data_IF_295723262406
#
_entry.id   IF_295723262406
#
_cell.length_a   1.000
_cell.length_b   1.000
_cell.length_c   1.000
_cell.angle_alpha   90.00
_cell.angle_beta   90.00
_cell.angle_gamma   90.00
#
_symmetry.space_group_name_H-M   'P 1'
#
loop_
_entity.id
_entity.type
_entity.pdbx_description
1 polymer ?
#
# COMPACT_ATOMS: atom_id res chain seq x y z
N UNK A 1 29.31 27.52 7.89
CA UNK A 1 28.16 27.26 8.99
C UNK A 1 26.81 27.16 7.61
N UNK A 2 26.55 26.22 7.27
CA UNK A 2 25.35 26.16 6.53
C UNK A 2 24.40 25.79 7.12
N UNK A 3 23.50 26.65 7.39
CA UNK A 3 21.93 26.17 7.83
C UNK A 3 21.61 25.22 7.23
N UNK A 4 21.32 24.03 7.91
CA UNK A 4 20.05 22.85 7.28
C UNK A 4 18.69 23.83 7.32
N UNK A 5 17.95 24.14 5.85
CA UNK A 5 16.35 23.91 5.88
C UNK A 5 15.88 22.64 6.44
N UNK A 6 15.45 22.72 7.65
CA UNK A 6 14.42 21.79 8.37
C UNK A 6 13.15 22.68 7.76
N UNK A 7 12.29 21.71 7.12
CA UNK A 7 11.17 22.08 6.44
C UNK A 7 10.02 21.80 7.53
N UNK A 8 8.97 22.27 7.26
CA UNK A 8 7.93 21.95 8.52
C UNK A 8 7.69 20.98 8.98
N UNK A 9 7.95 20.22 10.07
CA UNK A 9 7.57 18.85 10.74
C UNK A 9 6.05 19.06 10.59
N UNK A 10 5.51 18.04 9.50
CA UNK A 10 3.87 18.02 10.03
C UNK A 10 3.64 17.32 11.20
N UNK A 11 2.12 17.89 12.02
CA UNK A 11 2.24 18.09 13.54
C UNK A 11 2.07 15.91 13.41
N UNK A 12 2.57 15.92 14.88
CA UNK A 12 2.53 15.07 15.68
C UNK A 12 0.85 14.13 14.97
N UNK A 13 0.47 13.33 14.95
CA UNK A 13 -0.51 12.13 14.75
C UNK A 13 -1.39 12.52 15.80
N UNK A 14 -2.31 13.14 15.84
CA UNK A 14 -3.28 13.45 16.80
C UNK A 14 -4.40 12.61 16.75
N UNK A 15 -4.19 11.36 16.21
CA UNK A 15 -5.18 10.23 16.61
C UNK A 15 -6.19 10.11 15.21
N UNK A 16 -7.53 9.24 15.02
CA UNK A 16 -7.80 8.84 13.67
C UNK A 16 -9.34 10.13 13.36
N UNK A 17 -9.18 10.98 12.51
CA UNK A 17 -10.12 11.36 11.82
C UNK A 17 -9.79 11.69 10.44
N UNK A 18 -11.49 11.80 9.84
CA UNK A 18 -11.62 11.91 8.26
C UNK A 18 -10.48 12.80 7.69
N UNK A 19 -9.72 11.97 6.38
CA UNK A 19 -8.99 13.17 5.66
C UNK A 19 -10.31 13.95 4.95
N UNK A 20 -9.49 15.21 5.11
CA UNK A 20 -9.81 16.23 4.21
C UNK A 20 -9.68 16.25 3.21
N UNK A 21 -10.76 16.03 1.69
CA UNK A 21 -10.54 15.88 1.03
C UNK A 21 -10.61 17.14 -0.10
N UNK A 22 -10.17 17.64 -1.41
CA UNK A 22 -10.57 17.94 -2.48
C UNK A 22 -10.69 17.15 -3.67
N UNK A 23 -11.88 17.56 -4.67
CA UNK A 23 -11.24 16.38 -6.07
C UNK A 23 -11.39 17.20 -6.95
N UNK A 24 -10.22 16.89 -7.62
CA UNK A 24 -9.85 16.80 -9.23
C UNK A 24 -10.32 16.67 -10.07
N UNK A 25 -10.96 17.69 -11.05
CA UNK A 25 -11.91 17.49 -12.11
C UNK A 25 -12.99 17.05 -11.53
N UNK A 26 -13.58 17.05 -10.23
CA UNK A 26 -14.57 16.43 -9.90
C UNK A 26 -14.49 14.71 -9.52
N UNK A 27 -13.50 13.83 -9.96
CA UNK A 27 -13.23 12.53 -9.67
C UNK A 27 -11.89 11.98 -8.88
N UNK A 28 -10.73 12.66 -8.96
CA UNK A 28 -9.76 12.02 -8.35
C UNK A 28 -9.43 13.25 -6.86
N UNK A 29 -9.63 12.21 -5.47
CA UNK A 29 -10.03 12.81 -4.26
C UNK A 29 -7.99 12.89 -3.93
N UNK A 30 -8.03 14.23 -3.66
CA UNK A 30 -6.54 14.83 -3.01
C UNK A 30 -6.60 15.02 -1.96
N UNK A 31 -5.76 14.50 -1.12
CA UNK A 31 -5.86 14.91 0.59
C UNK A 31 -4.78 16.54 0.40
N UNK A 32 -6.08 17.21 1.12
CA UNK A 32 -5.30 18.69 1.61
C UNK A 32 -4.56 18.64 2.53
N UNK A 33 -4.32 17.98 3.32
CA UNK A 33 -3.09 17.25 5.01
C UNK A 33 -1.77 17.41 3.63
N UNK A 34 -2.07 16.51 2.39
CA UNK A 34 -0.37 15.91 1.94
C UNK A 34 -0.72 16.66 0.86
N UNK A 35 -1.63 17.49 0.55
CA UNK A 35 -1.79 18.07 -1.13
C UNK A 35 -0.81 17.43 -2.08
N UNK A 36 -1.36 16.22 -2.35
CA UNK A 36 -0.95 14.95 -2.94
C UNK A 36 -2.50 13.93 -3.60
N UNK A 37 -2.52 13.67 -4.33
CA UNK A 37 -3.79 12.69 -4.69
C UNK A 37 -3.57 11.14 -4.25
N UNK A 38 -4.52 10.56 -4.36
CA UNK A 38 -4.69 9.22 -3.75
C UNK A 38 -4.35 8.05 -5.05
N UNK A 39 -4.41 8.41 -6.04
CA UNK A 39 -4.11 7.47 -7.13
C UNK A 39 -3.50 8.19 -8.05
N UNK A 40 -2.70 7.45 -9.38
CA UNK A 40 -2.40 8.24 -10.59
C UNK A 40 -3.86 9.15 -11.18
N UNK A 41 -3.17 10.42 -11.85
CA UNK A 41 -4.78 11.14 -12.59
C UNK A 41 -4.69 10.28 -13.98
N UNK A 42 -4.14 9.94 -14.77
CA UNK A 42 -3.78 9.05 -15.77
C UNK A 42 -4.50 7.94 -16.03
N UNK A 43 -3.88 7.01 -15.05
CA UNK A 43 -4.53 5.32 -14.81
C UNK A 43 -4.36 5.04 -13.73
N UNK A 44 -5.06 4.97 -12.68
CA UNK A 44 -4.95 4.47 -11.67
C UNK A 44 -4.82 3.07 -11.22
N UNK A 45 -5.53 2.27 -11.96
CA UNK A 45 -6.19 0.61 -11.77
C UNK A 45 -4.93 0.08 -12.38
N UNK A 46 -4.36 0.65 -13.58
CA UNK A 46 -3.56 0.18 -14.34
C UNK A 46 -2.05 0.39 -13.66
N UNK A 47 -1.36 1.03 -13.35
CA UNK A 47 -0.42 1.67 -12.50
C UNK A 47 -0.70 0.53 -11.16
N UNK A 48 -1.26 0.82 -10.42
CA UNK A 48 -1.85 0.03 -9.28
C UNK A 48 -1.30 -1.46 -9.76
N UNK A 49 -2.00 -2.31 -10.97
CA UNK A 49 -1.37 -3.13 -11.02
C UNK A 49 0.15 -3.74 -12.02
N UNK A 50 0.64 -2.23 -12.57
CA UNK A 50 2.09 -2.79 -12.54
C UNK A 50 2.90 -2.84 -11.41
N UNK A 51 2.62 -1.69 -10.32
CA UNK A 51 3.36 -1.20 -9.27
C UNK A 51 3.49 -2.38 -8.63
N UNK A 52 2.04 -2.82 -7.76
CA UNK A 52 1.69 -3.48 -6.81
C UNK A 52 1.93 -4.91 -7.21
N UNK A 53 1.30 -5.27 -7.93
CA UNK A 53 0.86 -6.94 -8.50
C UNK A 53 2.12 -7.14 -8.98
N UNK A 54 2.37 -6.22 -10.50
CA UNK A 54 3.27 -7.18 -11.02
C UNK A 54 4.68 -6.68 -10.90
N UNK A 55 4.85 -5.44 -9.62
CA UNK A 55 5.93 -5.58 -8.81
C UNK A 55 6.55 -6.72 -7.72
N UNK A 56 5.46 -7.50 -7.38
CA UNK A 56 5.60 -8.21 -5.89
C UNK A 56 5.14 -10.00 -7.12
N UNK A 57 5.85 -9.72 -8.50
CA UNK A 57 5.25 -10.78 -9.36
C UNK A 57 4.14 -11.79 -8.78
N UNK A 58 2.73 -11.07 -8.81
CA UNK A 58 1.50 -11.27 -8.54
C UNK A 58 0.84 -11.25 -10.16
N UNK A 59 -0.23 -12.19 -10.60
CA UNK A 59 -0.77 -13.81 -9.88
C UNK A 59 0.21 -14.93 -9.58
N UNK A 60 1.61 -14.82 -10.18
CA UNK A 60 2.27 -15.80 -10.45
C UNK A 60 2.34 -16.64 -8.83
N UNK A 61 2.68 -15.83 -7.99
CA UNK A 61 3.10 -16.56 -6.87
C UNK A 61 2.17 -16.41 -5.80
N UNK A 62 0.30 -16.45 -5.97
CA UNK A 62 -0.52 -16.62 -5.35
C UNK A 62 -0.71 -17.87 -4.67
N UNK A 63 -1.59 -18.20 -3.34
CA UNK A 63 -1.53 -19.53 -3.17
C UNK A 63 -2.74 -19.35 -1.82
N UNK A 64 -3.06 -20.42 -1.46
CA UNK A 64 -4.49 -20.35 -0.40
C UNK A 64 -3.74 -19.34 0.74
N UNK A 65 -4.00 -18.92 1.50
CA UNK A 65 -4.02 -18.00 2.65
C UNK A 65 -2.30 -16.77 2.22
N UNK A 66 -2.07 -16.34 0.90
CA UNK A 66 -1.55 -15.39 0.74
C UNK A 66 -1.67 -14.23 0.91
N UNK A 67 -0.34 -13.78 1.86
CA UNK A 67 -0.71 -12.72 3.00
C UNK A 67 -0.23 -11.18 2.37
N UNK A 68 -1.03 -10.08 1.88
CA UNK A 68 -0.96 -8.81 1.25
C UNK A 68 -0.76 -7.90 2.33
N UNK A 69 0.34 -7.13 2.99
CA UNK A 69 0.07 -6.19 3.58
C UNK A 69 0.65 -5.12 2.77
N UNK A 70 0.20 -3.68 3.77
CA UNK A 70 0.12 -2.35 2.51
C UNK A 70 0.48 -1.32 3.73
N UNK A 71 0.98 -0.18 3.22
CA UNK A 71 1.02 1.26 4.22
C UNK A 71 0.08 2.06 3.15
N UNK A 72 -1.07 2.79 3.87
CA UNK A 72 -1.95 3.69 3.50
C UNK A 72 -3.36 2.39 2.50
N UNK A 73 -4.21 3.25 3.31
CA UNK A 73 -5.09 1.83 2.24
C UNK A 73 -5.87 3.39 1.75
N UNK A 74 -5.84 4.45 1.38
CA UNK A 74 -6.66 5.51 1.13
C UNK A 74 -7.87 5.03 0.67
N UNK A 75 -8.33 4.87 -0.95
CA UNK A 75 -9.67 4.69 -1.40
C UNK A 75 -10.02 3.05 -1.37
N UNK A 76 -8.64 1.98 -0.91
CA UNK A 76 -9.01 0.44 -1.36
C UNK A 76 -8.82 0.34 -2.52
N UNK A 77 -8.36 1.01 -3.57
CA UNK A 77 -8.07 0.62 -4.87
C UNK A 77 -7.04 -0.63 -4.74
N UNK A 78 -6.34 -0.44 -4.23
CA UNK A 78 -5.15 -1.63 -4.48
C UNK A 78 -5.61 -3.14 -3.84
N UNK A 79 -6.46 -3.06 -3.04
CA UNK A 79 -7.45 -4.30 -2.52
C UNK A 79 -8.23 -4.48 -3.47
N UNK A 80 -8.41 -3.63 -4.24
CA UNK A 80 -9.71 -4.00 -5.47
C UNK A 80 -9.29 -4.91 -6.49
N UNK A 81 -8.20 -4.13 -6.95
CA UNK A 81 -7.27 -4.80 -8.08
C UNK A 81 -6.14 -6.31 -7.57
N UNK A 82 -5.87 -6.24 -6.24
CA UNK A 82 -5.54 -7.44 -5.73
C UNK A 82 -6.79 -8.99 -5.61
N UNK A 83 -7.61 -8.19 -5.20
CA UNK A 83 -9.01 -9.46 -4.80
C UNK A 83 -9.47 -9.82 -6.97
N UNK A 84 -9.42 -8.78 -7.77
CA UNK A 84 -9.78 -8.97 -9.09
C UNK A 84 -8.36 -9.97 -9.62
N UNK A 85 -7.25 -9.55 -9.17
CA UNK A 85 -6.52 -11.03 -9.61
C UNK A 85 -6.23 -12.09 -9.37
N UNK A 86 -6.72 -11.71 -7.88
CA UNK A 86 -7.03 -13.33 -7.10
C UNK A 86 -7.95 -14.13 -7.68
N UNK A 87 -9.28 -13.84 -8.06
CA UNK A 87 -10.56 -14.58 -8.77
C UNK A 87 -10.07 -14.65 -9.93
N UNK A 88 -9.66 -14.05 -10.61
CA UNK A 88 -9.15 -14.20 -12.45
C UNK A 88 -7.83 -15.22 -12.35
N UNK A 89 -7.01 -15.78 -11.22
CA UNK A 89 -6.05 -16.89 -11.24
C UNK A 89 -6.80 -17.86 -10.52
N UNK A 90 -8.16 -17.91 -10.12
CA UNK A 90 -8.42 -18.91 -9.88
C UNK A 90 -8.27 -20.09 -8.52
N UNK A 91 -7.87 -18.92 -7.81
CA UNK A 91 -6.90 -19.33 -6.55
C UNK A 91 -8.25 -20.20 -5.43
N UNK A 92 -7.84 -21.16 -5.03
CA UNK A 92 -8.96 -21.70 -4.15
C UNK A 92 -8.68 -21.29 -2.46
N UNK A 93 -9.34 -21.03 -1.57
CA UNK A 93 -9.24 -20.42 -0.67
C UNK A 93 -9.35 -18.95 -0.36
N UNK A 94 -8.64 -18.11 0.27
CA UNK A 94 -8.71 -16.69 1.00
C UNK A 94 -7.17 -16.03 0.61
N UNK A 95 -7.23 -14.44 -0.26
CA UNK A 95 -6.33 -13.79 -0.08
C UNK A 95 -6.66 -13.49 1.75
N UNK A 96 -5.30 -12.69 1.83
CA UNK A 96 -5.14 -12.26 3.40
C UNK A 96 -4.71 -10.65 2.85
N UNK A 97 -5.73 -9.87 3.67
CA UNK A 97 -4.88 -8.03 3.20
C UNK A 97 -5.13 -7.76 4.87
N UNK A 98 -4.11 -7.42 4.68
CA UNK A 98 -3.90 -6.59 6.35
C UNK A 98 -2.87 -4.72 5.98
N UNK A 99 -4.14 -3.52 6.23
CA UNK A 99 -3.30 -2.43 5.95
C UNK A 99 -3.38 -1.59 6.58
N UNK A 100 -2.36 -0.81 7.16
CA UNK A 100 -2.51 0.20 7.98
C UNK A 100 -2.73 1.65 7.50
N UNK A 101 -3.83 2.15 8.45
CA UNK A 101 -4.18 3.34 7.77
C UNK A 101 -4.09 4.69 8.76
N UNK A 102 -3.90 5.69 8.73
CA UNK A 102 -4.33 6.76 9.87
C UNK A 102 -5.20 7.31 9.59
N UNK A 103 -5.35 7.94 8.46
CA UNK A 103 -7.05 8.77 8.38
C UNK A 103 -7.85 8.34 7.02
N UNK A 104 -8.68 6.87 8.06
CA UNK A 104 -9.47 6.11 7.22
C UNK A 104 -10.47 7.30 5.95
N UNK A 105 -10.49 6.64 4.65
CA UNK A 105 -11.92 7.76 4.48
C UNK A 105 -13.41 6.72 4.33
N UNK A 106 -14.10 8.17 4.60
CA UNK A 106 -15.23 7.89 4.82
C UNK A 106 -16.13 6.69 3.11
N UNK A 107 -16.97 6.03 3.81
CA UNK A 107 -17.59 4.74 2.87
C UNK A 107 -17.69 5.64 1.51
N UNK A 108 -18.56 6.64 1.71
CA UNK A 108 -19.11 7.43 0.99
C UNK A 108 -18.16 8.13 -0.11
N UNK A 109 -17.16 8.17 0.18
CA UNK A 109 -15.69 9.12 -0.27
C UNK A 109 -14.83 8.18 -1.08
N UNK A 110 -14.81 6.75 -0.58
CA UNK A 110 -14.37 5.43 -0.79
C UNK A 110 -14.96 5.06 -2.35
N UNK A 111 -16.54 5.22 -1.57
CA UNK A 111 -16.93 4.14 -3.25
C UNK A 111 -17.20 5.30 -4.50
N UNK A 112 -17.32 6.68 -4.27
CA UNK A 112 -16.97 7.87 -5.31
C UNK A 112 -15.72 7.64 -5.80
N UNK A 113 -14.80 7.41 -5.22
CA UNK A 113 -13.42 7.37 -6.01
C UNK A 113 -13.18 6.18 -6.37
N UNK A 114 -13.65 5.11 -5.75
CA UNK A 114 -13.68 4.03 -7.01
C UNK A 114 -14.39 3.54 -8.28
N UNK A 115 -15.84 4.62 -8.34
CA UNK A 115 -16.60 4.82 -9.25
C UNK A 115 -15.70 5.50 -10.75
N UNK A 116 -14.27 5.66 -10.47
CA UNK A 116 -13.76 6.04 -11.22
C UNK A 116 -12.80 5.01 -12.32
N UNK A 117 -12.97 3.70 -11.81
CA UNK A 117 -12.56 2.69 -12.00
C UNK A 117 -13.86 1.64 -12.43
N UNK A 118 -14.49 1.40 -13.87
CA UNK A 118 -15.52 0.91 -14.30
C UNK A 118 -15.11 -0.99 -13.98
N UNK A 119 -13.81 -1.16 -14.31
CA UNK A 119 -13.00 -2.59 -14.04
C UNK A 119 -13.24 -3.39 -12.82
N UNK A 120 -13.63 -2.55 -12.06
CA UNK A 120 -13.90 -2.95 -10.68
C UNK A 120 -15.19 -3.11 -10.20
N UNK A 121 -16.23 -2.73 -10.56
CA UNK A 121 -17.62 -1.82 -10.64
C UNK A 121 -18.20 -2.91 -9.85
N UNK A 122 -18.28 -4.26 -10.34
CA UNK A 122 -18.93 -5.46 -9.27
C UNK A 122 -18.12 -5.73 -7.97
N UNK A 123 -16.71 -5.39 -7.77
CA UNK A 123 -15.91 -5.41 -6.78
C UNK A 123 -16.81 -4.11 -5.75
N UNK A 124 -16.71 -2.81 -6.52
CA UNK A 124 -17.26 -2.05 -5.41
C UNK A 124 -18.72 -2.16 -4.79
N UNK A 125 -19.41 -2.80 -5.87
CA UNK A 125 -20.52 -3.08 -5.58
C UNK A 125 -20.98 -4.30 -4.54
N UNK A 126 -19.72 -5.21 -4.64
CA UNK A 126 -19.96 -6.02 -3.30
C UNK A 126 -19.45 -5.69 -1.59
N UNK A 127 -18.16 -5.12 -1.87
CA UNK A 127 -17.23 -4.28 -0.78
C UNK A 127 -18.44 -3.15 -0.43
N UNK A 128 -19.03 -2.44 -1.32
CA UNK A 128 -19.39 -0.94 -1.12
C UNK A 128 -20.05 -1.21 0.63
N UNK A 129 -20.90 -2.09 1.08
CA UNK A 129 -21.90 -2.30 2.48
C UNK A 129 -20.48 -2.66 3.45
N UNK A 130 -19.55 -2.95 3.06
CA UNK A 130 -18.65 -3.45 4.82
C UNK A 130 -17.98 -2.30 4.71
N UNK A 131 -17.49 -0.95 3.63
CA UNK A 131 -16.85 -0.12 4.47
C UNK A 131 -16.99 0.61 5.13
N UNK A 132 -16.24 1.30 5.71
CA UNK A 132 -16.36 1.80 7.01
C UNK A 132 -16.24 0.27 8.45
N UNK A 133 -15.76 -0.69 7.75
CA UNK A 133 -15.19 -1.62 9.30
C UNK A 133 -14.28 -1.91 9.19
N UNK A 134 -13.60 -2.24 10.26
CA UNK A 134 -11.77 -2.67 10.55
C UNK A 134 -11.85 -4.05 9.83
N UNK A 135 -12.62 -5.42 9.55
CA UNK A 135 -12.59 -6.30 9.46
C UNK A 135 -13.73 -6.61 8.33
N UNK A 136 -13.35 -7.42 6.87
CA UNK A 136 -14.52 -7.71 6.08
C UNK A 136 -14.18 -8.90 6.10
N UNK A 137 -15.03 -10.16 6.27
CA UNK A 137 -14.67 -11.71 6.12
C UNK A 137 -15.62 -12.01 5.35
N UNK A 138 -15.00 -12.62 3.89
CA UNK A 138 -15.81 -12.93 2.65
C UNK A 138 -15.34 -14.47 2.62
N UNK A 139 -15.76 -15.62 1.88
CA UNK A 139 -15.38 -16.47 1.38
C UNK A 139 -13.68 -16.63 0.78
N UNK A 140 -13.34 -15.71 -0.20
CA UNK A 140 -12.38 -15.72 -1.01
C UNK A 140 -11.05 -14.62 -0.18
N UNK A 141 -11.95 -13.68 0.73
CA UNK A 141 -11.04 -12.28 1.17
C UNK A 141 -11.32 -12.27 3.38
N UNK A 142 -10.12 -12.24 3.05
CA UNK A 142 -9.82 -11.66 5.17
C UNK A 142 -9.36 -10.17 4.94
N UNK A 143 -10.10 -9.08 4.75
CA UNK A 143 -9.52 -8.08 5.05
C UNK A 143 -9.23 -7.46 6.43
N UNK A 144 -7.99 -7.04 6.90
CA UNK A 144 -8.10 -6.12 7.85
C UNK A 144 -7.17 -4.95 7.91
N UNK A 145 -8.31 -3.80 8.35
CA UNK A 145 -7.52 -2.14 8.44
C UNK A 145 -7.30 -2.23 10.34
N UNK A 146 -5.53 -1.79 9.72
CA UNK A 146 -5.59 -1.69 11.36
C UNK A 146 -5.31 0.09 11.05
N UNK A 147 -6.09 0.92 11.93
CA UNK A 147 -6.37 2.08 12.30
C UNK A 147 -5.60 2.73 12.52
N UNK A 148 -4.38 3.44 12.70
CA UNK A 148 -3.54 3.76 13.64
C UNK A 148 -2.00 4.64 12.76
N UNK A 149 -1.28 4.83 13.42
CA UNK A 149 0.05 5.79 12.50
C UNK A 149 0.30 4.62 12.37
N UNK A 150 1.16 3.83 11.47
CA UNK A 150 1.70 3.14 10.69
C UNK A 150 3.13 2.86 11.46
N UNK A 151 4.25 3.94 11.83
CA UNK A 151 4.96 3.59 12.99
C UNK A 151 4.79 3.06 14.09
N UNK A 152 3.62 3.38 14.85
CA UNK A 152 3.43 2.24 15.81
C UNK A 152 2.35 1.33 15.83
N UNK A 153 2.01 1.22 14.93
CA UNK A 153 0.82 0.45 14.60
C UNK A 153 1.28 -1.19 14.04
N UNK A 154 2.43 -0.70 12.39
CA UNK A 154 3.14 -1.93 12.18
C UNK A 154 4.04 -2.73 13.28
N UNK A 155 4.82 -2.02 13.75
CA UNK A 155 5.91 -2.95 14.85
C UNK A 155 5.29 -3.69 15.96
N UNK A 156 3.71 -3.76 16.26
CA UNK A 156 2.76 -4.61 17.40
C UNK A 156 2.00 -5.30 16.20
N UNK A 157 2.08 -5.53 14.89
CA UNK A 157 1.86 -6.29 14.04
C UNK A 157 1.83 -7.89 14.45
N UNK A 158 1.51 -8.89 14.54
CA UNK A 158 2.04 -9.95 14.52
C UNK A 158 2.32 -10.82 13.62
N UNK A 159 1.82 -10.76 12.33
CA UNK A 159 1.64 -11.31 11.13
C UNK A 159 3.36 -10.92 10.35
N UNK A 160 3.03 -11.92 9.12
CA UNK A 160 4.21 -11.65 8.07
C UNK A 160 3.86 -11.90 6.82
N UNK A 161 3.69 -11.02 6.06
CA UNK A 161 3.53 -10.71 4.41
C UNK A 161 4.17 -11.42 3.48
N UNK A 162 3.57 -12.30 2.72
CA UNK A 162 4.25 -12.63 1.71
C UNK A 162 4.15 -11.39 0.30
N UNK A 163 3.63 -10.38 0.34
CA UNK A 163 4.36 -9.28 -0.59
C UNK A 163 3.51 -7.75 0.42
N UNK A 164 4.67 -6.90 0.49
CA UNK A 164 4.05 -5.60 0.64
C UNK A 164 3.86 -4.73 -0.65
N UNK A 165 2.83 -3.74 -0.25
CA UNK A 165 2.40 -2.81 -1.07
C UNK A 165 2.69 -1.48 -0.18
N UNK A 166 4.05 -1.15 -0.51
CA UNK A 166 4.70 0.37 0.02
C UNK A 166 3.98 1.43 -0.53
N UNK A 167 2.53 1.74 -0.16
CA UNK A 167 2.49 2.69 -0.41
C UNK A 167 1.83 3.95 0.12
N UNK A 168 1.13 5.04 -0.02
CA UNK A 168 1.00 6.06 0.39
C UNK A 168 1.72 7.38 -0.40
N UNK A 169 1.41 8.70 0.14
CA UNK A 169 1.80 9.80 -0.24
C UNK A 169 3.59 10.08 -0.62
N UNK A 170 3.60 10.50 -1.74
CA UNK A 170 5.20 10.77 -1.90
C UNK A 170 6.01 11.41 -0.45
N UNK A 171 7.19 10.64 -0.80
CA UNK A 171 8.49 10.22 0.22
C UNK A 171 8.46 12.37 0.37
N UNK A 172 8.26 12.95 -0.36
CA UNK A 172 8.55 14.51 0.08
C UNK A 172 7.27 14.88 0.53
N UNK A 173 6.24 14.37 0.37
CA UNK A 173 4.71 14.68 1.34
C UNK A 173 4.63 14.28 2.81
N UNK A 174 5.13 12.95 2.89
CA UNK A 174 4.79 11.73 3.97
C UNK A 174 5.86 11.21 3.82
N UNK A 175 7.12 12.25 4.82
CA UNK A 175 8.06 11.63 4.42
C UNK A 175 8.68 10.85 6.24
N UNK A 176 7.64 10.89 6.78
CA UNK A 176 7.73 9.72 8.65
C UNK A 176 7.14 8.19 7.97
N UNK A 177 6.07 7.95 6.82
CA UNK A 177 6.17 6.69 6.15
C UNK A 177 6.95 5.87 5.44
N UNK A 178 7.96 6.70 5.17
CA UNK A 178 9.73 6.65 4.63
C UNK A 178 10.79 6.04 5.41
N UNK A 179 10.37 6.81 6.65
CA UNK A 179 11.61 6.77 7.47
C UNK A 179 12.39 4.87 7.98
N UNK A 180 13.44 5.16 7.88
CA UNK A 180 14.52 4.23 8.43
C UNK A 180 13.83 2.72 9.13
N UNK A 181 13.19 3.57 10.26
CA UNK A 181 12.57 2.22 11.39
C UNK A 181 11.10 1.45 10.64
N UNK A 182 10.38 2.12 10.03
CA UNK A 182 9.15 1.73 9.44
C UNK A 182 9.86 0.72 8.24
N UNK A 183 11.10 0.84 7.62
CA UNK A 183 11.10 0.07 6.63
C UNK A 183 11.74 -1.09 7.47
N UNK A 184 12.07 -1.09 8.40
CA UNK A 184 12.67 -2.31 9.28
C UNK A 184 11.81 -2.93 9.89
N UNK A 185 10.61 -2.45 10.45
CA UNK A 185 9.47 -2.83 10.29
C UNK A 185 8.49 -3.73 9.27
N UNK A 186 8.37 -3.35 7.81
CA UNK A 186 8.13 -3.75 7.04
C UNK A 186 8.98 -5.30 6.90
N UNK A 187 10.52 -4.77 7.35
CA UNK A 187 11.58 -6.13 6.62
C UNK A 187 10.95 -7.21 7.83
N UNK A 188 10.95 -6.79 8.96
CA UNK A 188 10.84 -7.92 9.93
C UNK A 188 9.57 -8.30 9.69
N UNK A 189 8.81 -7.67 9.57
CA UNK A 189 7.44 -8.37 8.99
C UNK A 189 7.13 -9.31 7.56
N UNK A 190 8.19 -9.26 7.06
CA UNK A 190 8.16 -9.92 5.74
C UNK A 190 8.10 -10.93 5.75
N UNK A 191 7.75 -12.16 5.16
CA UNK A 191 7.75 -14.13 5.52
C UNK A 191 9.48 -14.00 4.22
N UNK A 192 10.25 -15.10 4.93
CA UNK A 192 11.24 -15.20 4.43
C UNK A 192 11.06 -15.71 2.37
N UNK A 193 11.56 -14.78 1.78
CA UNK A 193 11.34 -14.87 0.22
C UNK A 193 10.01 -14.69 -0.20
N UNK A 194 9.69 -13.27 0.68
CA UNK A 194 8.43 -12.29 0.64
C UNK A 194 9.02 -11.10 -0.54
N UNK A 195 8.25 -9.95 -0.46
CA UNK A 195 8.64 -8.91 -1.24
C UNK A 195 7.76 -7.67 -1.08
N UNK A 196 8.39 -6.47 -1.34
CA UNK A 196 7.97 -5.62 -1.09
C UNK A 196 7.87 -4.49 -2.25
N UNK A 197 6.65 -3.91 -2.90
CA UNK A 197 7.17 -3.26 -3.91
C UNK A 197 6.41 -1.59 -3.87
N UNK A 198 6.94 -0.63 -4.63
CA UNK A 198 6.73 0.76 -4.27
C UNK A 198 6.66 1.21 -5.81
N UNK A 199 6.00 2.51 -6.27
CA UNK A 199 6.06 3.41 -7.18
C UNK A 199 7.44 4.06 -7.48
N UNK A 200 7.47 5.01 -5.86
CA UNK A 200 8.70 5.98 -5.44
C UNK A 200 10.05 5.26 -5.87
N UNK A 201 11.52 5.97 -6.56
CA UNK A 201 12.16 5.53 -6.86
C UNK A 201 13.07 6.36 -5.93
N UNK A 202 12.80 7.15 -4.85
CA UNK A 202 13.67 8.18 -4.21
C UNK A 202 14.91 7.35 -3.37
N UNK A 203 15.85 7.94 -3.77
CA UNK A 203 17.24 7.10 -3.52
C UNK A 203 17.19 6.74 -1.55
N UNK A 204 16.58 7.88 -0.59
CA UNK A 204 16.64 7.18 0.75
C UNK A 204 15.58 6.28 1.08
N UNK A 205 14.70 6.09 0.32
CA UNK A 205 13.38 5.03 0.36
C UNK A 205 14.41 3.83 -0.01
N UNK A 206 15.01 3.50 -1.17
CA UNK A 206 16.22 2.48 -1.34
C UNK A 206 16.72 2.39 -0.65
N UNK A 207 17.52 3.62 0.37
CA UNK A 207 18.79 2.86 1.03
C UNK A 207 18.03 2.40 2.14
N UNK A 208 17.07 2.68 2.72
CA UNK A 208 16.36 2.19 4.27
C UNK A 208 16.00 0.76 4.08
N UNK A 209 15.22 0.27 2.79
CA UNK A 209 15.29 -0.78 2.26
C UNK A 209 16.12 -1.48 2.73
N UNK A 210 17.36 -0.98 1.68
CA UNK A 210 18.35 -2.35 1.41
C UNK A 210 19.09 -2.39 3.00
N UNK A 211 18.93 -1.34 3.75
CA UNK A 211 20.03 -0.91 5.13
C UNK A 211 18.89 -2.14 6.33
N UNK A 212 17.90 -2.18 5.79
CA UNK A 212 16.60 -2.74 7.03
C UNK A 212 17.21 -4.74 6.28
N UNK A 213 17.99 -5.06 5.27
CA UNK A 213 18.25 -6.12 4.96
C UNK A 213 17.37 -6.84 3.49
N UNK A 214 16.58 -5.96 2.95
CA UNK A 214 16.09 -6.33 1.62
C UNK A 214 16.54 -6.22 0.07
N UNK A 215 17.12 -7.34 -0.51
CA UNK A 215 17.70 -6.97 -2.06
C UNK A 215 16.65 -5.83 -2.61
N UNK A 216 17.20 -4.62 -3.02
CA UNK A 216 16.61 -4.15 -3.73
C UNK A 216 16.60 -4.04 -5.38
N UNK A 217 15.83 -3.85 -5.90
CA UNK A 217 16.20 -3.42 -7.42
C UNK A 217 15.43 -2.73 -7.92
N UNK A 218 15.64 -1.53 -8.69
CA UNK A 218 14.84 -0.63 -9.70
C UNK A 218 14.60 -1.53 -11.01
N UNK A 219 13.49 -1.35 -11.19
CA UNK A 219 12.35 -1.26 -12.37
C UNK A 219 12.30 -0.08 -12.62
N UNK A 220 11.55 -0.07 -14.28
CA UNK A 220 11.01 0.36 -14.94
C UNK A 220 9.98 1.13 -14.32
N UNK A 221 9.62 1.98 -14.38
CA UNK A 221 8.30 2.98 -13.56
C UNK A 221 6.92 2.48 -14.33
N UNK A 222 5.46 3.08 -14.45
CA UNK A 222 4.45 2.94 -15.10
C UNK A 222 4.31 3.98 -15.54
N UNK A 223 3.68 3.83 -17.11
CA UNK A 223 3.82 4.81 -18.15
C UNK A 223 4.98 6.42 -18.11
N UNK A 224 5.30 7.40 -17.48
CA UNK A 224 5.96 8.68 -17.78
C UNK A 224 6.93 8.28 -16.72
N UNK A 225 6.79 7.21 -15.53
CA UNK A 225 7.73 7.61 -14.49
C UNK A 225 8.92 6.36 -14.75
N UNK A 226 10.06 7.26 -14.62
CA UNK A 226 11.16 6.48 -15.15
C UNK A 226 11.50 5.09 -14.19
N UNK A 227 11.10 4.86 -13.02
CA UNK A 227 11.77 3.81 -12.29
C UNK A 227 10.78 3.71 -11.21
N UNK A 228 10.65 2.69 -10.54
CA UNK A 228 10.25 2.03 -9.38
C UNK A 228 10.50 1.14 -8.49
N UNK A 229 10.51 0.85 -7.06
CA UNK A 229 11.04 0.23 -6.19
C UNK A 229 10.56 -1.21 -6.23
N UNK A 230 11.49 -2.61 -6.22
CA UNK A 230 11.30 -3.77 -5.72
C UNK A 230 12.27 -4.24 -4.59
N UNK A 231 11.77 -5.13 -3.97
CA UNK A 231 12.42 -5.50 -2.72
C UNK A 231 12.39 -7.21 -2.44
N UNK A 232 13.26 -7.60 -2.26
CA UNK A 232 12.91 -9.23 -2.12
C UNK A 232 13.66 -9.91 -0.54
N UNK A 233 12.93 -10.10 0.30
CA UNK A 233 13.71 -10.28 1.77
C UNK A 233 14.46 -12.12 0.99
N UNK A 234 15.68 -12.34 1.99
CA UNK A 234 16.17 -13.65 0.98
C UNK A 234 15.36 -15.04 2.10
N UNK A 235 15.48 -16.02 1.29
CA UNK A 235 14.79 -17.08 2.03
C UNK A 235 15.51 -17.42 2.46
N UNK A 236 15.14 -17.76 4.17
CA UNK A 236 16.34 -18.16 5.14
C UNK A 236 16.96 -19.85 4.20
N UNK A 237 18.43 -19.51 4.45
CA UNK A 237 18.99 -20.66 3.95
C UNK A 237 19.08 -21.92 5.21
N UNK A 238 18.05 -22.65 5.29
CA UNK A 238 18.38 -23.87 6.02
C UNK A 238 19.97 -23.97 6.52
N UNK A 239 20.35 -23.79 7.83
CA UNK A 239 21.46 -24.31 8.07
C UNK A 239 21.28 -25.64 8.90
N UNK A 240 21.64 -26.63 7.70
CA UNK A 240 22.14 -27.98 8.62
C UNK A 240 22.84 -28.34 9.68
#
# INVERSE_FOLDING_TARGET
>A
MTGQHEGPTKADYSGPHDPELSWREGVTPVSTQFDDPYFSLENGLEETGYVFLTGNDLPARFRPGFQIAELGFGTGLNLLAALRAWRAAGIEGRLRFTTFEAYPMLPEDMIRAQAAFPEVADLVTELGPYWGGDEITLPDLELRIVTGDARQTLPAWQGAADAWFLDGFAPAKNPELWGADLMQAVHDHTAPGGTAATYTAAGHVRRALADAGFEVTRLPGYGRKRHMTRATRATETEHD
#
